data_IF_984905776338
#
_entry.id   IF_984905776338
#
_cell.length_a   1.000
_cell.length_b   1.000
_cell.length_c   1.000
_cell.angle_alpha   90.00
_cell.angle_beta   90.00
_cell.angle_gamma   90.00
#
_symmetry.space_group_name_H-M   'P 1'
#
loop_
_entity.id
_entity.type
_entity.pdbx_description
1 polymer ?
#
# COMPACT_ATOMS: atom_id res chain seq x y z
N UNK A 1 1.57 -39.11 2.73
CA UNK A 1 2.46 -38.38 1.63
C UNK A 1 1.99 -37.63 1.20
N UNK A 2 2.21 -35.61 2.18
CA UNK A 2 1.74 -34.86 1.47
C UNK A 2 1.56 -34.24 -0.09
N UNK A 3 0.91 -33.91 -0.32
CA UNK A 3 0.77 -33.43 -2.15
C UNK A 3 0.97 -32.23 -1.95
N UNK A 4 0.83 -31.27 -0.74
CA UNK A 4 0.42 -30.11 -0.68
C UNK A 4 1.91 -29.16 -1.22
N UNK A 5 3.10 -29.60 -1.83
CA UNK A 5 4.27 -28.71 -2.30
C UNK A 5 3.60 -29.22 -4.10
N UNK A 6 3.37 -29.53 -5.04
CA UNK A 6 3.16 -29.26 -6.19
C UNK A 6 2.77 -28.50 -7.42
N UNK A 7 1.86 -27.50 -6.34
CA UNK A 7 1.09 -26.28 -7.18
C UNK A 7 1.68 -25.29 -6.83
N UNK A 8 2.28 -25.01 -5.55
CA UNK A 8 3.36 -23.87 -5.39
C UNK A 8 5.24 -24.12 -5.78
N UNK A 9 5.28 -22.77 -6.26
CA UNK A 9 6.69 -22.44 -6.93
C UNK A 9 7.33 -22.96 -5.78
N UNK A 10 8.59 -23.28 -5.75
CA UNK A 10 9.88 -23.73 -4.46
C UNK A 10 10.11 -22.50 -4.28
N UNK A 11 10.31 -21.17 -4.87
CA UNK A 11 10.88 -20.22 -4.07
C UNK A 11 9.67 -19.40 -3.09
N UNK A 12 8.19 -19.65 -3.51
CA UNK A 12 7.35 -18.91 -2.88
C UNK A 12 7.01 -19.84 -1.49
N UNK A 13 7.01 -21.45 -1.77
CA UNK A 13 6.97 -22.32 -0.71
C UNK A 13 8.29 -22.05 0.42
N UNK A 14 9.36 -21.69 0.24
CA UNK A 14 10.35 -21.43 0.57
C UNK A 14 10.40 -20.55 1.82
N UNK A 15 9.00 -19.12 1.38
CA UNK A 15 9.59 -18.08 1.72
C UNK A 15 9.21 -18.16 3.84
N UNK A 16 10.00 -17.46 4.64
CA UNK A 16 9.64 -17.54 6.09
C UNK A 16 8.57 -17.17 6.18
N UNK A 17 7.46 -17.69 7.19
CA UNK A 17 6.22 -16.92 7.93
C UNK A 17 7.00 -15.69 8.76
N UNK A 18 5.94 -14.78 8.54
CA UNK A 18 6.08 -13.30 9.13
C UNK A 18 5.83 -13.08 10.44
N UNK A 19 7.00 -13.18 11.05
CA UNK A 19 7.03 -13.10 13.02
C UNK A 19 6.33 -11.85 13.21
N UNK A 20 6.13 -10.77 12.54
CA UNK A 20 5.21 -9.53 12.89
C UNK A 20 3.76 -9.77 12.58
N UNK A 21 3.22 -10.84 11.86
CA UNK A 21 1.99 -11.32 12.05
C UNK A 21 1.36 -12.52 13.18
N UNK A 22 2.59 -12.89 13.71
CA UNK A 22 2.34 -14.02 14.86
C UNK A 22 2.30 -13.54 15.96
N UNK A 23 3.28 -12.30 15.98
CA UNK A 23 3.42 -11.18 17.06
C UNK A 23 2.07 -10.30 17.02
N UNK A 24 1.25 -9.97 16.15
CA UNK A 24 0.13 -9.39 15.83
C UNK A 24 -1.02 -9.97 16.57
N UNK A 25 -1.07 -11.45 16.15
CA UNK A 25 -2.14 -12.20 16.39
C UNK A 25 -2.23 -12.54 17.91
N UNK A 26 -0.64 -12.59 18.85
CA UNK A 26 -0.96 -12.45 19.90
C UNK A 26 -1.63 -11.36 20.58
N UNK A 27 -1.06 -10.02 20.49
CA UNK A 27 -1.41 -9.21 20.81
C UNK A 27 -2.79 -8.57 20.68
N UNK A 28 -3.45 -8.79 19.46
CA UNK A 28 -4.72 -8.53 19.66
C UNK A 28 -5.87 -9.50 20.29
N UNK A 29 -5.08 -10.72 21.61
CA UNK A 29 -5.90 -10.96 22.04
C UNK A 29 -5.63 -10.50 23.56
N UNK A 30 -4.40 -9.35 23.43
CA UNK A 30 -4.64 -8.90 24.80
C UNK A 30 -5.20 -8.27 25.29
N UNK A 31 -5.88 -7.75 26.06
CA UNK A 31 -6.81 -6.71 26.88
C UNK A 31 -5.60 -5.57 27.22
N UNK A 32 -6.27 -4.09 26.75
CA UNK A 32 -5.64 -3.62 27.32
C UNK A 32 -4.07 -2.80 26.43
N UNK A 33 -3.64 -3.95 25.70
CA UNK A 33 -2.24 -3.68 25.28
C UNK A 33 -2.05 -2.22 24.16
N UNK A 34 -1.27 -1.66 24.23
CA UNK A 34 -1.26 -0.43 23.31
C UNK A 34 -0.15 -0.92 22.46
N UNK A 35 -0.81 -1.07 21.11
CA UNK A 35 0.17 -0.98 19.54
C UNK A 35 0.83 -0.18 19.17
N UNK A 36 2.34 0.13 19.52
CA UNK A 36 3.48 1.07 18.90
C UNK A 36 3.86 0.45 17.90
N UNK A 37 3.86 -0.91 17.55
CA UNK A 37 3.89 -1.37 15.90
C UNK A 37 3.63 -1.12 14.62
N UNK A 38 2.37 -0.11 14.90
CA UNK A 38 1.64 0.40 13.49
C UNK A 38 3.08 0.76 12.42
N UNK A 39 2.77 0.63 11.30
CA UNK A 39 3.76 0.83 10.28
C UNK A 39 3.15 2.26 9.46
N UNK A 40 1.95 2.80 9.74
CA UNK A 40 0.73 3.46 8.97
C UNK A 40 0.87 4.57 9.66
N UNK A 41 0.29 6.01 9.62
CA UNK A 41 -0.06 7.67 10.25
C UNK A 41 -1.51 7.31 10.25
N UNK A 42 -1.37 7.61 11.72
CA UNK A 42 -3.07 7.54 12.35
C UNK A 42 -3.65 8.43 11.96
N UNK A 43 -3.67 9.25 11.29
CA UNK A 43 -4.85 10.83 10.81
C UNK A 43 -5.26 10.05 9.32
N UNK A 44 -6.30 10.42 9.37
CA UNK A 44 -7.23 10.37 8.28
C UNK A 44 -6.71 11.57 6.90
N UNK A 45 -6.94 10.33 6.08
CA UNK A 45 -6.50 11.15 4.65
C UNK A 45 -7.36 12.74 4.60
N UNK A 46 -6.45 13.61 4.12
CA UNK A 46 -7.00 14.78 4.03
C UNK A 46 -8.57 15.56 3.01
N UNK A 47 -9.05 15.29 3.56
CA UNK A 47 -10.64 16.21 2.96
C UNK A 47 -10.17 16.35 1.56
N UNK A 48 -10.06 17.22 1.30
CA UNK A 48 -9.44 17.70 -0.51
C UNK A 48 -9.23 16.50 -0.96
N UNK A 49 -8.41 15.42 -0.96
CA UNK A 49 -7.75 14.29 -1.32
C UNK A 49 -8.84 12.80 -1.52
N UNK A 50 -9.75 13.10 -0.45
CA UNK A 50 -11.31 12.14 -0.86
C UNK A 50 -11.91 12.76 -1.65
N UNK A 51 -12.52 14.12 -1.35
CA UNK A 51 -13.21 14.61 -2.41
C UNK A 51 -12.57 14.78 -4.09
N UNK A 52 -11.70 14.97 -4.28
CA UNK A 52 -10.98 14.38 -5.35
C UNK A 52 -11.22 13.19 -6.38
N UNK A 53 -10.88 12.66 -5.16
CA UNK A 53 -11.57 10.52 -5.37
C UNK A 53 -12.50 10.45 -5.74
N UNK A 54 -13.73 11.13 -4.57
CA UNK A 54 -14.83 10.92 -4.89
C UNK A 54 -15.42 11.81 -6.31
N UNK A 55 -15.23 12.82 -6.94
CA UNK A 55 -15.12 13.32 -7.87
C UNK A 55 -14.85 13.01 -9.21
N UNK A 56 -13.72 11.78 -8.99
CA UNK A 56 -13.27 11.12 -10.28
C UNK A 56 -14.13 10.01 -10.58
N UNK A 57 -14.89 9.46 -9.34
CA UNK A 57 -15.72 8.27 -9.22
C UNK A 57 -17.32 8.83 -10.27
N UNK A 58 -17.18 10.04 -9.59
CA UNK A 58 -19.03 10.89 -9.95
C UNK A 58 -18.85 11.12 -11.60
N UNK A 59 -17.66 11.41 -11.99
CA UNK A 59 -17.02 12.04 -13.22
C UNK A 59 -16.91 10.66 -14.20
N UNK A 60 -17.00 9.34 -13.83
CA UNK A 60 -17.40 8.08 -14.46
C UNK A 60 -15.78 7.85 -14.88
N UNK A 61 -14.48 8.10 -14.42
CA UNK A 61 -12.96 8.17 -14.17
C UNK A 61 -12.60 6.92 -13.75
N UNK A 62 -13.20 5.97 -14.29
CA UNK A 62 -12.77 4.36 -14.15
C UNK A 62 -12.13 3.36 -15.53
N UNK A 63 -11.77 3.95 -16.92
CA UNK A 63 -11.39 3.12 -17.52
C UNK A 63 -9.57 3.32 -17.30
N UNK A 64 -8.86 2.14 -17.88
CA UNK A 64 -7.63 1.91 -18.33
C UNK A 64 -6.58 2.84 -18.13
N UNK A 65 -5.49 3.33 -17.45
CA UNK A 65 -4.85 4.06 -18.19
C UNK A 65 -3.17 3.37 -18.40
N UNK A 66 -2.56 4.83 -19.00
CA UNK A 66 -0.86 3.89 -19.51
C UNK A 66 -0.77 2.90 -18.12
N UNK A 67 0.40 2.07 -18.36
CA UNK A 67 0.73 1.07 -17.17
C UNK A 67 1.97 2.10 -16.27
N UNK A 68 2.17 2.71 -16.53
CA UNK A 68 3.03 3.69 -15.79
C UNK A 68 1.85 4.48 -15.08
N UNK A 69 0.93 4.92 -15.20
CA UNK A 69 -0.15 5.94 -14.47
C UNK A 69 -0.27 7.04 -15.77
N UNK A 70 -1.58 7.79 -15.27
CA UNK A 70 -1.14 8.92 -16.03
C UNK A 70 -0.26 9.83 -16.46
N UNK A 71 -0.64 10.44 -17.34
CA UNK A 71 0.84 11.84 -17.50
C UNK A 71 0.88 12.66 -16.74
N UNK A 72 -0.37 13.29 -16.51
CA UNK A 72 -0.65 14.18 -15.55
C UNK A 72 0.11 13.71 -14.04
N UNK A 73 -0.47 12.51 -13.42
CA UNK A 73 -0.08 12.08 -12.39
C UNK A 73 1.76 11.66 -12.37
N UNK A 74 2.50 11.81 -13.00
CA UNK A 74 3.73 11.16 -13.51
C UNK A 74 4.39 12.87 -13.72
N UNK A 75 4.26 13.49 -14.20
CA UNK A 75 4.69 15.04 -14.16
C UNK A 75 4.17 15.94 -12.63
N UNK A 76 3.15 15.42 -11.84
CA UNK A 76 3.01 16.02 -10.80
C UNK A 76 3.79 15.74 -9.73
N UNK A 77 4.20 14.30 -9.49
CA UNK A 77 5.44 13.97 -8.89
C UNK A 77 6.78 14.54 -9.26
N UNK A 78 7.07 14.53 -10.93
CA UNK A 78 8.27 14.66 -11.18
C UNK A 78 8.27 15.95 -10.55
N UNK A 79 7.99 17.37 -10.69
CA UNK A 79 7.61 18.34 -9.86
C UNK A 79 8.18 18.25 -8.32
N UNK A 80 7.09 17.28 -7.89
CA UNK A 80 7.52 17.55 -5.97
C UNK A 80 8.33 17.08 -6.30
N UNK A 81 9.14 16.08 -6.65
CA UNK A 81 10.51 15.26 -6.26
C UNK A 81 12.03 16.53 -6.65
N UNK A 82 11.33 16.93 -7.76
CA UNK A 82 12.28 17.83 -7.92
C UNK A 82 12.53 19.48 -6.79
N UNK A 83 11.17 19.98 -6.76
CA UNK A 83 10.59 20.82 -5.89
C UNK A 83 11.79 20.58 -4.41
N UNK A 84 11.26 18.97 -3.73
CA UNK A 84 11.41 19.03 -2.14
C UNK A 84 12.87 17.99 -2.05
N UNK A 85 13.30 17.31 -3.00
CA UNK A 85 14.91 16.79 -2.94
C UNK A 85 15.92 16.94 -4.12
N UNK A 86 15.28 18.02 -5.02
CA UNK A 86 16.50 18.56 -5.96
C UNK A 86 17.22 18.14 -7.33
N UNK A 87 16.50 16.58 -7.98
CA UNK A 87 16.39 15.85 -8.87
C UNK A 87 15.84 16.44 -10.09
N UNK A 88 16.33 16.72 -11.26
CA UNK A 88 15.96 17.74 -12.54
C UNK A 88 16.57 16.58 -13.89
N UNK A 89 15.56 16.07 -14.42
CA UNK A 89 15.89 15.46 -15.65
C UNK A 89 15.85 16.39 -16.96
#
# INVERSE_FOLDING_TARGET
>A
MDSSGRFVARHVATLPKSGIRDFFAIVSKMKDAVSLGIGEPDFVTPYHIREAAISSLEKGRTSYTDNRGTQQFREEISRYVAKNYGPEY
#
